data_IF_186080408261
#
_entry.id   IF_186080408261
#
_cell.length_a   1.000
_cell.length_b   1.000
_cell.length_c   1.000
_cell.angle_alpha   90.00
_cell.angle_beta   90.00
_cell.angle_gamma   90.00
#
_symmetry.space_group_name_H-M   'P 1'
#
loop_
_entity.id
_entity.type
_entity.pdbx_description
1 polymer ?
#
# COMPACT_ATOMS: atom_id res chain seq x y z
N UNK A 1 -38.64 27.65 -0.26
CA UNK A 1 -37.01 28.11 -1.12
C UNK A 1 -36.47 26.69 -0.60
N UNK A 2 -35.78 25.98 -1.15
CA UNK A 2 -35.21 24.80 -1.13
C UNK A 2 -33.62 25.36 -0.61
N UNK A 3 -32.75 24.65 0.10
CA UNK A 3 -31.47 25.13 0.10
C UNK A 3 -30.87 23.35 -0.61
N UNK A 4 -30.91 23.32 -1.71
CA UNK A 4 -29.72 22.23 -2.01
C UNK A 4 -28.33 22.44 -2.27
N UNK A 5 -27.31 21.90 -1.03
CA UNK A 5 -26.24 22.02 -0.78
C UNK A 5 -25.57 21.21 -1.73
N UNK A 6 -25.04 21.60 -2.94
CA UNK A 6 -24.00 20.37 -3.19
C UNK A 6 -23.27 20.50 -2.59
N UNK A 7 -22.79 19.16 -2.27
CA UNK A 7 -20.86 19.28 -1.81
C UNK A 7 -19.93 19.10 -3.26
N UNK A 8 -19.58 20.25 -3.65
CA UNK A 8 -18.81 20.32 -4.24
C UNK A 8 -17.23 20.02 -4.19
N UNK A 9 -16.82 18.63 -4.93
CA UNK A 9 -15.53 18.31 -4.86
C UNK A 9 -14.29 19.02 -5.17
N UNK A 10 -13.81 19.82 -3.89
CA UNK A 10 -13.23 20.97 -3.61
C UNK A 10 -12.44 20.77 -2.38
N UNK A 11 -11.26 19.57 -2.04
CA UNK A 11 -10.38 19.28 -1.00
C UNK A 11 -8.96 18.92 -1.35
N UNK A 12 -9.01 19.13 -2.86
CA UNK A 12 -7.69 18.61 -3.84
C UNK A 12 -7.12 19.65 -3.92
N UNK A 13 -7.67 21.49 -3.79
CA UNK A 13 -7.08 22.55 -4.08
C UNK A 13 -5.94 23.50 -2.99
N UNK A 14 -5.56 22.58 -2.10
CA UNK A 14 -5.07 23.42 -1.18
C UNK A 14 -3.65 22.86 -0.12
N UNK A 15 -3.22 22.04 -0.75
CA UNK A 15 -2.24 20.68 -0.28
C UNK A 15 -1.15 21.44 -0.31
N UNK A 16 -0.31 22.21 -1.42
CA UNK A 16 0.98 22.60 -1.94
C UNK A 16 1.65 23.40 -0.92
N UNK A 17 1.56 24.10 0.18
CA UNK A 17 2.06 24.70 0.90
C UNK A 17 2.13 24.83 2.33
N UNK A 18 1.27 23.55 2.56
CA UNK A 18 1.31 23.29 4.29
C UNK A 18 2.02 22.53 4.90
N UNK A 19 2.09 23.02 6.46
CA UNK A 19 3.36 22.63 7.01
C UNK A 19 3.22 20.91 7.37
N UNK A 20 3.96 20.00 7.06
CA UNK A 20 4.05 18.32 7.28
C UNK A 20 3.56 17.98 8.59
N UNK A 21 3.21 18.78 9.17
CA UNK A 21 2.90 18.46 10.68
C UNK A 21 1.45 18.61 10.84
N UNK A 22 0.67 19.26 10.38
CA UNK A 22 -0.59 20.11 9.96
C UNK A 22 -0.92 19.14 9.27
N UNK A 23 -0.91 18.37 8.22
CA UNK A 23 -1.07 17.27 7.30
C UNK A 23 -1.44 16.37 7.68
N UNK A 24 -0.69 15.98 8.74
CA UNK A 24 -0.95 14.50 9.81
C UNK A 24 -2.23 14.85 10.70
N UNK A 25 -2.85 15.69 11.21
CA UNK A 25 -3.98 15.51 12.28
C UNK A 25 -4.91 16.31 11.07
N UNK A 26 -4.99 16.79 10.71
CA UNK A 26 -5.96 16.55 9.03
C UNK A 26 -6.11 15.64 8.53
N UNK A 27 -5.35 14.45 8.38
CA UNK A 27 -5.41 13.33 7.60
C UNK A 27 -6.39 12.36 8.99
N UNK A 28 -5.60 12.77 9.99
CA UNK A 28 -6.52 11.40 11.22
C UNK A 28 -7.67 12.04 11.40
N UNK A 29 -8.47 13.45 11.47
CA UNK A 29 -9.59 13.83 11.53
C UNK A 29 -10.67 13.54 10.56
N UNK A 30 -10.01 13.69 9.39
CA UNK A 30 -10.29 13.25 7.85
C UNK A 30 -11.21 11.73 8.00
N UNK A 31 -9.98 10.91 8.37
CA UNK A 31 -10.28 9.20 8.61
C UNK A 31 -11.10 9.09 9.96
N UNK A 32 -11.06 9.89 10.97
CA UNK A 32 -12.24 9.62 11.84
C UNK A 32 -13.38 9.94 11.83
N UNK A 33 -13.55 11.03 11.04
CA UNK A 33 -14.97 11.31 10.23
C UNK A 33 -15.46 10.84 9.38
N UNK A 34 -14.87 10.22 8.81
CA UNK A 34 -15.54 9.37 7.48
C UNK A 34 -15.56 7.63 8.00
N UNK A 35 -14.93 7.14 9.27
CA UNK A 35 -15.13 5.89 9.15
C UNK A 35 -16.62 6.17 10.71
N UNK A 36 -16.45 7.37 11.27
CA UNK A 36 -17.67 7.37 11.85
C UNK A 36 -18.98 8.04 11.19
N UNK A 37 -18.96 8.03 9.80
CA UNK A 37 -20.05 8.35 9.19
C UNK A 37 -20.49 7.00 8.52
N UNK A 38 -19.36 6.65 8.02
CA UNK A 38 -19.71 4.73 7.58
C UNK A 38 -20.65 4.08 8.84
N UNK A 39 -19.98 4.04 10.19
CA UNK A 39 -20.46 3.37 11.24
C UNK A 39 -21.93 3.55 11.39
N UNK A 40 -21.92 4.98 11.26
CA UNK A 40 -24.01 5.42 11.41
C UNK A 40 -24.03 4.99 9.85
N UNK A 41 -23.85 5.07 8.85
CA UNK A 41 -24.58 4.77 7.76
C UNK A 41 -25.19 3.04 7.91
N UNK A 42 -23.96 2.20 8.81
CA UNK A 42 -24.20 0.88 8.95
C UNK A 42 -25.23 0.79 9.84
N UNK A 43 -25.46 1.59 10.82
CA UNK A 43 -26.64 0.92 12.19
C UNK A 43 -27.98 1.48 11.11
N UNK A 44 -27.78 2.60 10.43
CA UNK A 44 -29.07 2.73 9.85
C UNK A 44 -29.31 1.49 9.31
N UNK A 45 -28.86 1.10 7.74
CA UNK A 45 -28.70 -0.61 7.19
C UNK A 45 -29.41 -1.38 8.41
N UNK A 46 -28.63 -1.67 9.46
CA UNK A 46 -29.27 -2.75 10.29
C UNK A 46 -30.62 -2.51 10.64
N UNK A 47 -30.70 -1.39 11.66
CA UNK A 47 -32.23 -0.77 11.94
C UNK A 47 -32.95 -0.97 10.66
N UNK A 48 -32.98 -0.73 9.48
CA UNK A 48 -33.74 -0.95 8.10
C UNK A 48 -34.23 -2.34 8.20
N UNK A 49 -33.23 -3.05 8.15
CA UNK A 49 -33.13 -4.41 7.94
C UNK A 49 -34.45 -5.21 9.26
N UNK A 50 -33.63 -4.76 10.25
CA UNK A 50 -34.42 -5.14 11.40
C UNK A 50 -36.18 -5.07 11.11
N UNK A 51 -35.96 -3.69 10.92
CA UNK A 51 -37.69 -3.42 10.70
C UNK A 51 -38.84 -3.87 9.33
N UNK A 52 -37.27 -4.44 7.80
CA UNK A 52 -37.91 -5.04 7.33
C UNK A 52 -38.00 -6.31 7.27
N UNK A 53 -37.52 -7.49 8.46
CA UNK A 53 -37.72 -8.84 8.76
C UNK A 53 -38.76 -8.34 9.61
N UNK A 54 -38.75 -8.12 10.25
CA UNK A 54 -40.32 -7.81 11.52
C UNK A 54 -41.78 -7.54 10.72
N UNK A 55 -41.53 -6.63 9.92
CA UNK A 55 -42.65 -6.57 8.85
C UNK A 55 -43.07 -7.75 8.16
N UNK A 56 -42.19 -8.31 7.81
CA UNK A 56 -42.10 -9.39 6.78
C UNK A 56 -42.32 -10.96 7.58
N UNK A 57 -42.11 -11.14 8.70
CA UNK A 57 -42.49 -11.92 9.71
C UNK A 57 -43.71 -11.86 10.06
N UNK A 58 -44.37 -10.43 10.03
CA UNK A 58 -46.02 -10.11 10.62
C UNK A 58 -46.54 -10.58 9.15
N UNK A 59 -46.25 -10.17 8.26
CA UNK A 59 -46.91 -10.78 6.65
C UNK A 59 -46.98 -12.17 6.91
N UNK A 60 -45.97 -12.30 7.26
CA UNK A 60 -45.93 -14.34 6.71
C UNK A 60 -46.61 -15.18 7.87
N UNK A 61 -46.93 -14.81 8.60
CA UNK A 61 -47.60 -14.77 10.01
C UNK A 61 -49.00 -14.70 9.48
N UNK A 62 -49.32 -13.54 9.18
CA UNK A 62 -50.86 -13.34 8.74
C UNK A 62 -51.02 -14.00 7.35
N UNK A 63 -50.32 -14.39 6.08
CA UNK A 63 -50.49 -14.93 5.13
C UNK A 63 -50.56 -16.49 5.13
N UNK A 64 -50.19 -17.20 6.75
CA UNK A 64 -50.63 -18.80 6.88
C UNK A 64 -48.85 -18.76 6.44
N UNK A 65 -47.72 -18.32 5.94
CA UNK A 65 -46.50 -19.24 5.77
C UNK A 65 -46.02 -19.11 4.15
N UNK A 66 -47.03 -18.61 3.57
CA UNK A 66 -46.64 -18.29 1.71
C UNK A 66 -44.91 -18.48 0.96
N UNK A 67 -44.89 -19.36 0.61
CA UNK A 67 -43.77 -19.83 0.18
C UNK A 67 -42.79 -17.79 -0.18
N UNK A 68 -43.03 -16.92 -0.57
CA UNK A 68 -42.38 -15.84 -1.10
C UNK A 68 -42.15 -14.82 0.18
N UNK A 69 -43.08 -14.96 1.08
CA UNK A 69 -42.65 -14.26 2.38
C UNK A 69 -41.63 -15.35 3.08
N UNK A 70 -41.24 -16.94 2.97
CA UNK A 70 -40.72 -17.06 3.63
C UNK A 70 -38.99 -16.93 2.81
N UNK A 71 -39.19 -16.70 1.40
CA UNK A 71 -37.44 -16.78 0.60
C UNK A 71 -37.26 -15.48 0.57
N UNK A 72 -38.57 -14.20 1.09
CA UNK A 72 -37.84 -12.83 1.57
C UNK A 72 -36.77 -13.25 3.09
N UNK A 73 -37.64 -13.82 3.74
CA UNK A 73 -36.84 -13.69 5.27
C UNK A 73 -35.39 -14.55 4.99
N UNK A 74 -35.25 -15.74 4.45
CA UNK A 74 -34.07 -16.14 3.83
C UNK A 74 -33.01 -15.43 3.68
N UNK A 75 -33.46 -14.71 2.44
CA UNK A 75 -32.54 -13.34 2.14
C UNK A 75 -32.22 -12.39 3.21
N UNK A 76 -32.96 -12.01 4.03
CA UNK A 76 -32.59 -10.76 4.94
C UNK A 76 -31.55 -11.19 5.70
N UNK A 77 -32.26 -12.59 6.30
CA UNK A 77 -31.72 -12.92 8.07
C UNK A 77 -30.13 -12.86 7.70
N UNK A 78 -29.41 -14.01 6.29
CA UNK A 78 -28.24 -13.74 6.54
C UNK A 78 -27.40 -12.31 6.44
N UNK A 79 -27.95 -11.42 5.74
CA UNK A 79 -27.53 -10.00 5.60
C UNK A 79 -27.51 -9.42 6.85
N UNK A 80 -27.93 -9.60 7.43
CA UNK A 80 -28.58 -9.08 8.83
C UNK A 80 -27.12 -9.77 10.07
N UNK A 81 -27.01 -11.59 9.99
CA UNK A 81 -26.32 -12.18 10.46
C UNK A 81 -24.80 -11.16 10.07
N UNK A 82 -24.53 -11.20 8.57
CA UNK A 82 -23.14 -10.88 8.40
C UNK A 82 -22.98 -9.33 9.07
N UNK A 83 -23.68 -8.54 8.70
CA UNK A 83 -23.73 -7.05 9.28
C UNK A 83 -23.06 -7.41 10.79
N UNK A 84 -23.65 -8.15 12.33
CA UNK A 84 -23.97 -8.02 13.61
C UNK A 84 -22.25 -8.92 13.36
N UNK A 85 -21.57 -9.59 12.95
CA UNK A 85 -20.44 -10.33 12.60
C UNK A 85 -19.33 -9.58 12.37
N UNK A 86 -19.56 -8.87 11.34
CA UNK A 86 -18.94 -7.35 11.31
C UNK A 86 -19.03 -6.73 12.36
N UNK A 87 -19.99 -5.79 13.09
CA UNK A 87 -19.82 -5.09 14.31
C UNK A 87 -18.97 -5.91 15.15
N UNK A 88 -19.02 -6.82 15.45
CA UNK A 88 -18.82 -7.28 16.80
C UNK A 88 -16.64 -7.67 16.12
N UNK A 89 -16.85 -8.15 14.85
CA UNK A 89 -14.77 -7.64 14.86
C UNK A 89 -14.61 -6.66 14.53
N UNK A 90 -15.50 -5.82 14.32
CA UNK A 90 -14.76 -4.46 14.66
C UNK A 90 -14.65 -3.83 16.07
N UNK A 91 -15.64 -4.53 16.95
CA UNK A 91 -15.80 -3.75 18.50
C UNK A 91 -14.54 -4.46 18.79
N UNK A 92 -14.28 -5.98 18.65
CA UNK A 92 -13.02 -6.74 19.38
C UNK A 92 -11.81 -6.05 18.95
N UNK A 93 -11.89 -5.80 17.26
CA UNK A 93 -10.11 -4.90 17.58
C UNK A 93 -10.35 -3.76 18.09
N UNK A 94 -11.16 -2.66 17.96
CA UNK A 94 -11.18 -1.54 18.64
C UNK A 94 -11.00 -2.43 20.39
N UNK A 95 -11.38 -2.89 20.91
CA UNK A 95 -11.01 -3.43 22.28
C UNK A 95 -9.76 -4.14 22.34
N UNK A 96 -9.24 -4.94 21.46
CA UNK A 96 -7.80 -5.23 21.40
C UNK A 96 -7.02 -3.94 21.44
N UNK A 97 -7.04 -2.86 20.35
CA UNK A 97 -6.32 -1.69 20.20
C UNK A 97 -6.44 -0.94 21.70
N UNK A 98 -7.72 -0.50 22.26
CA UNK A 98 -7.37 -0.28 23.55
C UNK A 98 -6.46 -0.71 24.58
N UNK A 99 -6.59 -1.81 24.74
CA UNK A 99 -5.73 -2.85 25.35
C UNK A 99 -4.25 -2.59 25.27
N UNK A 100 -3.90 -2.97 24.07
CA UNK A 100 -2.48 -2.25 23.37
C UNK A 100 -2.04 -1.15 24.19
N UNK A 101 -3.15 0.37 23.99
CA UNK A 101 -2.96 1.19 24.10
C UNK A 101 -2.75 1.63 25.50
N UNK A 102 -3.28 1.17 26.32
CA UNK A 102 -3.53 1.45 27.70
C UNK A 102 -2.24 0.72 28.34
N UNK A 103 -1.85 -0.54 27.98
CA UNK A 103 -0.78 -1.46 28.82
C UNK A 103 0.30 -0.97 27.68
N UNK A 104 1.53 -0.31 28.33
CA UNK A 104 2.78 -0.10 28.25
C UNK A 104 3.42 -1.48 28.09
N UNK A 105 3.19 -2.09 28.30
CA UNK A 105 4.07 -3.47 28.25
C UNK A 105 3.55 -4.40 26.83
N UNK A 106 2.32 -4.45 26.38
CA UNK A 106 1.64 -4.77 25.73
C UNK A 106 1.93 -3.82 23.93
N UNK A 107 2.38 -2.61 24.05
CA UNK A 107 1.82 -1.82 23.26
C UNK A 107 3.93 -2.26 22.92
N UNK A 108 4.48 -2.62 23.68
CA UNK A 108 6.10 -2.93 23.52
C UNK A 108 6.27 -4.15 22.41
N UNK A 109 5.63 -4.95 23.54
CA UNK A 109 5.05 -6.35 22.68
C UNK A 109 4.16 -6.45 21.18
N UNK A 110 3.38 -5.30 21.09
CA UNK A 110 3.04 -5.08 19.56
C UNK A 110 3.84 -4.60 18.67
N UNK A 111 4.45 -3.52 19.58
CA UNK A 111 5.32 -3.08 18.22
C UNK A 111 6.94 -3.97 17.75
N UNK A 112 7.24 -4.77 18.78
CA UNK A 112 8.54 -5.93 18.53
C UNK A 112 7.51 -6.99 17.54
N UNK A 113 6.42 -7.66 17.93
CA UNK A 113 5.97 -8.09 16.91
C UNK A 113 5.58 -7.89 15.61
N UNK A 114 4.77 -6.50 15.21
CA UNK A 114 4.70 -6.12 14.02
C UNK A 114 6.04 -6.21 13.47
N UNK A 115 7.14 -5.38 14.01
CA UNK A 115 8.87 -5.18 13.57
C UNK A 115 9.10 -6.69 13.07
N UNK A 116 8.93 -7.99 13.86
CA UNK A 116 9.45 -9.32 13.62
C UNK A 116 8.73 -9.54 12.45
N UNK A 117 7.36 -9.60 12.59
CA UNK A 117 6.52 -9.87 10.97
C UNK A 117 6.74 -9.00 9.73
N UNK A 118 7.16 -7.47 9.96
CA UNK A 118 7.44 -7.13 8.60
C UNK A 118 9.01 -7.02 8.53
N UNK A 119 9.95 -7.49 9.17
CA UNK A 119 11.62 -7.65 9.11
C UNK A 119 11.91 -9.15 8.88
N UNK A 120 10.85 -9.97 8.95
CA UNK A 120 10.48 -11.04 7.65
C UNK A 120 10.10 -10.65 6.57
N UNK A 121 9.61 -9.64 6.53
CA UNK A 121 9.29 -9.13 4.77
C UNK A 121 10.66 -8.35 4.11
N UNK A 122 11.43 -9.24 4.38
CA UNK A 122 12.81 -9.17 3.31
C UNK A 122 12.22 -9.00 1.80
N UNK A 123 12.13 -7.98 1.17
CA UNK A 123 11.34 -8.06 -0.36
C UNK A 123 11.06 -8.89 -0.60
N UNK A 124 9.27 -9.11 -0.42
CA UNK A 124 9.11 -10.31 -0.76
C UNK A 124 8.60 -10.00 -2.61
N UNK A 125 8.40 -9.02 -2.91
CA UNK A 125 8.34 -8.85 -4.32
C UNK A 125 9.00 -7.70 -5.05
N UNK A 126 9.33 -8.53 -6.01
CA UNK A 126 10.15 -7.48 -6.67
C UNK A 126 9.63 -7.11 -8.74
N UNK A 127 9.54 -5.73 -8.93
CA UNK A 127 8.72 -5.87 -10.17
C UNK A 127 9.77 -5.68 -10.96
N UNK A 128 9.06 -6.57 -12.21
CA UNK A 128 10.19 -7.15 -13.08
C UNK A 128 10.25 -6.00 -14.12
N UNK A 129 11.32 -5.51 -14.68
CA UNK A 129 11.35 -3.65 -15.17
C UNK A 129 10.77 -4.19 -16.80
N UNK A 130 10.78 -5.34 -17.08
CA UNK A 130 10.33 -6.10 -19.06
C UNK A 130 9.20 -6.41 -19.06
N UNK A 131 8.53 -6.95 -17.87
CA UNK A 131 7.08 -7.59 -18.04
C UNK A 131 6.40 -6.27 -17.36
N UNK A 132 6.61 -5.70 -16.29
CA UNK A 132 5.93 -5.03 -15.33
C UNK A 132 4.81 -6.12 -14.22
N UNK A 133 5.27 -7.12 -14.25
CA UNK A 133 4.64 -7.59 -13.60
C UNK A 133 5.37 -8.23 -12.18
N UNK A 134 4.63 -8.06 -11.44
CA UNK A 134 5.11 -8.40 -9.85
C UNK A 134 5.32 -9.64 -9.37
N UNK A 135 6.59 -10.16 -9.22
CA UNK A 135 7.74 -11.60 -9.18
C UNK A 135 7.63 -11.50 -7.39
N UNK A 136 7.12 -12.81 -6.91
CA UNK A 136 7.05 -12.53 -5.68
C UNK A 136 7.82 -14.64 -4.95
N UNK A 137 8.28 -15.11 -5.93
CA UNK A 137 9.29 -16.81 -5.88
C UNK A 137 10.80 -16.34 -5.86
N UNK A 138 10.95 -16.63 -4.94
CA UNK A 138 12.70 -16.15 -4.70
C UNK A 138 13.40 -16.78 -6.34
N UNK A 139 13.04 -17.44 -6.68
CA UNK A 139 14.07 -18.32 -8.31
C UNK A 139 13.61 -17.56 -9.45
N UNK A 140 12.62 -16.86 -9.56
CA UNK A 140 12.23 -15.46 -10.20
C UNK A 140 12.45 -14.61 -10.36
N UNK A 141 12.53 -14.32 -8.65
CA UNK A 141 12.98 -13.22 -8.32
C UNK A 141 14.89 -12.58 -8.74
N UNK A 142 15.85 -14.06 -7.86
CA UNK A 142 16.98 -14.18 -9.05
C UNK A 142 16.99 -13.91 -10.20
N UNK A 143 16.35 -14.48 -10.87
CA UNK A 143 16.20 -14.52 -12.67
C UNK A 143 15.93 -13.62 -13.08
N UNK A 144 15.05 -11.93 -12.61
CA UNK A 144 14.97 -11.14 -12.86
C UNK A 144 16.41 -10.10 -12.60
N UNK A 145 16.90 -10.47 -10.90
CA UNK A 145 18.19 -9.54 -11.46
C UNK A 145 18.86 -9.97 -12.51
N UNK A 146 19.42 -11.47 -12.01
CA UNK A 146 20.16 -11.57 -13.32
C UNK A 146 20.63 -11.45 -14.40
N UNK A 147 18.87 -11.27 -15.40
CA UNK A 147 18.57 -10.35 -16.61
C UNK A 147 18.75 -8.93 -16.53
N UNK A 148 18.35 -8.43 -15.54
CA UNK A 148 18.84 -6.91 -15.29
C UNK A 148 20.37 -6.81 -15.38
N UNK A 149 21.08 -7.26 -14.23
CA UNK A 149 22.72 -7.34 -13.99
C UNK A 149 23.30 -7.34 -15.89
N UNK A 150 22.54 -8.33 -16.38
CA UNK A 150 23.68 -8.87 -17.62
C UNK A 150 23.57 -7.96 -18.64
N UNK A 151 21.95 -7.34 -18.69
CA UNK A 151 21.35 -6.10 -19.64
C UNK A 151 22.46 -4.88 -19.34
N UNK A 152 22.84 -4.70 -18.35
CA UNK A 152 24.03 -2.90 -17.69
C UNK A 152 25.54 -3.39 -18.83
N UNK A 153 25.24 -5.17 -18.06
CA UNK A 153 26.94 -5.03 -18.78
C UNK A 153 26.56 -5.96 -20.19
N UNK A 154 25.81 -6.48 -20.83
CA UNK A 154 25.84 -6.54 -22.28
C UNK A 154 26.26 -5.37 -23.14
N UNK A 155 26.01 -4.00 -23.06
CA UNK A 155 26.85 -3.21 -23.68
C UNK A 155 27.95 -2.85 -23.88
N UNK A 156 28.21 -3.68 -24.49
CA UNK A 156 29.92 -3.41 -25.59
C UNK A 156 29.88 -2.09 -26.29
N UNK A 157 30.33 -1.02 -25.46
CA UNK A 157 31.12 0.28 -25.90
C UNK A 157 32.10 0.33 -26.56
N UNK A 158 31.51 0.17 -27.95
CA UNK A 158 32.92 0.46 -28.79
C UNK A 158 32.75 1.97 -29.52
N UNK A 159 33.91 2.38 -28.29
CA UNK A 159 34.29 4.21 -28.55
C UNK A 159 35.15 4.35 -29.32
N UNK A 160 34.47 5.07 -30.29
CA UNK A 160 35.46 5.38 -31.65
C UNK A 160 36.56 6.51 -30.70
N UNK A 161 37.92 5.80 -31.58
CA UNK A 161 39.16 6.75 -30.83
C UNK A 161 39.03 7.99 -31.11
N UNK A 162 37.99 9.14 -31.44
CA UNK A 162 37.37 10.41 -31.94
C UNK A 162 36.57 10.82 -30.38
N UNK A 163 35.63 10.17 -30.30
CA UNK A 163 35.02 10.36 -28.72
C UNK A 163 36.23 10.19 -27.78
N UNK A 164 36.63 9.20 -27.41
CA UNK A 164 37.80 8.97 -26.21
C UNK A 164 38.50 9.98 -26.20
N UNK A 165 38.95 10.51 -27.11
CA UNK A 165 40.41 11.66 -27.54
C UNK A 165 39.59 12.90 -26.36
N UNK A 166 37.90 13.25 -27.04
CA UNK A 166 37.50 14.29 -26.86
C UNK A 166 37.40 14.14 -25.00
N UNK A 167 36.68 13.00 -24.81
CA UNK A 167 36.53 12.10 -22.96
C UNK A 167 37.66 12.83 -22.26
N UNK A 168 38.98 12.29 -22.71
CA UNK A 168 40.28 12.64 -22.02
C UNK A 168 40.72 14.04 -22.14
N UNK A 169 40.45 14.90 -22.93
CA UNK A 169 40.84 16.24 -22.97
C UNK A 169 40.79 17.02 -21.89
N UNK A 170 39.63 16.82 -21.42
CA UNK A 170 39.49 18.17 -20.01
C UNK A 170 40.59 17.25 -18.10
N UNK A 171 40.75 15.66 -18.83
CA UNK A 171 41.49 15.42 -17.49
C UNK A 171 43.31 15.06 -17.52
N UNK A 172 43.82 16.30 -16.96
CA UNK A 172 44.76 16.49 -16.61
C UNK A 172 45.84 15.80 -16.08
N UNK A 173 46.09 14.24 -16.90
CA UNK A 173 47.22 13.47 -15.89
C UNK A 173 48.59 14.06 -15.85
N UNK A 174 48.77 13.43 -14.23
CA UNK A 174 50.36 13.72 -13.99
C UNK A 174 51.25 13.62 -14.96
N UNK A 175 51.68 13.97 -15.43
CA UNK A 175 52.79 13.91 -16.04
C UNK A 175 54.24 13.44 -15.70
N UNK A 176 54.37 11.88 -15.84
CA UNK A 176 55.10 10.95 -15.24
C UNK A 176 56.74 12.11 -15.64
N UNK A 177 57.85 12.03 -14.88
CA UNK A 177 59.37 12.53 -15.55
C UNK A 177 59.68 12.05 -16.07
N UNK A 178 60.71 12.75 -16.84
CA UNK A 178 61.14 12.06 -18.23
C UNK A 178 61.93 10.57 -17.87
N UNK A 179 62.66 10.23 -16.73
CA UNK A 179 63.58 9.48 -16.50
C UNK A 179 62.63 7.96 -16.10
N UNK A 180 61.86 8.47 -15.42
CA UNK A 180 60.66 6.97 -15.64
C UNK A 180 60.16 6.74 -16.70
N UNK A 181 59.75 7.79 -17.75
CA UNK A 181 59.05 7.04 -18.87
C UNK A 181 60.29 6.22 -19.84
N UNK A 182 61.74 6.96 -19.97
CA UNK A 182 62.86 6.32 -20.42
C UNK A 182 62.96 5.29 -19.59
N UNK A 183 63.09 4.56 -18.81
CA UNK A 183 62.83 3.07 -18.01
C UNK A 183 61.87 2.31 -18.26
N UNK A 184 60.29 2.70 -18.74
CA UNK A 184 59.58 1.91 -18.70
C UNK A 184 59.52 1.99 -20.14
N UNK A 185 60.00 2.13 -20.75
CA UNK A 185 60.28 2.43 -22.62
C UNK A 185 61.16 1.12 -22.57
N UNK A 186 62.35 1.36 -22.08
CA UNK A 186 63.37 -0.36 -22.24
C UNK A 186 62.89 -1.16 -21.94
N UNK A 187 61.70 -1.14 -21.07
CA UNK A 187 61.29 -2.23 -20.25
C UNK A 187 60.71 -3.01 -21.13
N UNK A 188 59.48 -2.58 -22.01
CA UNK A 188 58.58 -2.90 -22.86
C UNK A 188 58.81 -3.14 -24.25
N UNK A 189 60.35 -2.40 -24.51
CA UNK A 189 61.02 -3.21 -25.92
C UNK A 189 62.28 -4.63 -25.64
N UNK A 190 61.33 -5.05 -26.24
CA UNK A 190 62.45 -7.01 -25.96
C UNK A 190 63.66 -6.99 -26.56
#
# INVERSE_FOLDING_TARGET
MRYSIRVLDGVTALTDNADPRLHGWLRACTKGHQQATQTRQRQLQIKKLQMAIDKATDECIKSGGQEAARRNLNQMRPKLKDFFILEEATSSRAYQQQVYEENQQTGKHLAWTTRIKYEKQTIHQIQDPESSTIVNEDKDIARVFMSHYSRIYEIDCTFSLLQLSQYYSPITLPKISLKVQNDVAQKITP
#
